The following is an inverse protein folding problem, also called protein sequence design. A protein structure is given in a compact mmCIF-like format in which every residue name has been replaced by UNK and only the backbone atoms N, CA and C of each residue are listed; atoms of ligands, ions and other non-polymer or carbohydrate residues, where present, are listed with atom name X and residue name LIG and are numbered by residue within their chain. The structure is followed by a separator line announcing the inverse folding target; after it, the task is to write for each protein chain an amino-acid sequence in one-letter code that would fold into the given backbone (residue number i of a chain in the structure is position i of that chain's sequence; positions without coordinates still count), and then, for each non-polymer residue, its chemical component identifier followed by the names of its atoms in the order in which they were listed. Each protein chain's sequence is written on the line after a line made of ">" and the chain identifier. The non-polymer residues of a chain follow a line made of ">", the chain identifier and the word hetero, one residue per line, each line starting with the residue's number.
data_IF_038397279087
#
_entry.id   IF_038397279087
#
_cell.length_a   1.000
_cell.length_b   1.000
_cell.length_c   1.000
_cell.angle_alpha   90.00
_cell.angle_beta   90.00
_cell.angle_gamma   90.00
#
_symmetry.space_group_name_H-M   'P 1'
#
loop_
_entity.id
_entity.type
_entity.pdbx_description
1 polymer ?
#
# COMPACT_ATOMS: atom_id res chain seq x y z
N UNK A 1 18.29 15.40 -13.92
CA UNK A 1 16.97 14.48 -13.85
C UNK A 1 16.61 14.26 -12.63
N UNK A 2 18.08 13.23 -12.01
CA UNK A 2 17.50 12.73 -10.91
C UNK A 2 17.06 13.65 -9.75
N UNK A 3 17.79 14.92 -9.21
CA UNK A 3 17.89 15.67 -8.60
C UNK A 3 16.40 16.75 -8.31
N UNK A 4 15.74 16.88 -9.86
CA UNK A 4 14.50 17.76 -9.52
C UNK A 4 13.50 17.22 -9.16
N UNK A 5 13.18 15.32 -9.88
CA UNK A 5 12.79 14.30 -9.41
C UNK A 5 12.43 14.38 -8.30
N UNK A 6 13.49 14.22 -7.30
CA UNK A 6 13.58 14.14 -6.00
C UNK A 6 12.75 14.85 -5.81
N UNK A 7 13.61 16.12 -5.77
CA UNK A 7 12.65 17.98 -5.24
C UNK A 7 11.20 17.76 -5.52
N UNK A 8 10.67 17.42 -6.47
CA UNK A 8 9.31 17.21 -7.17
C UNK A 8 8.68 16.20 -5.88
N UNK A 9 8.96 14.99 -6.19
CA UNK A 9 8.84 14.26 -4.73
C UNK A 9 8.57 14.32 -3.73
N UNK A 10 9.70 14.75 -3.36
CA UNK A 10 9.86 15.58 -1.58
C UNK A 10 9.20 16.69 -1.59
N UNK A 11 8.43 17.48 -2.34
CA UNK A 11 7.65 18.85 -2.25
C UNK A 11 6.25 17.99 -2.55
N UNK A 12 5.78 17.31 -3.52
CA UNK A 12 4.91 16.26 -3.38
C UNK A 12 4.15 15.74 -2.07
N UNK A 13 5.29 14.97 -1.54
CA UNK A 13 5.08 14.73 -0.12
C UNK A 13 5.00 15.26 1.16
N UNK A 14 5.43 17.01 1.08
CA UNK A 14 5.24 18.02 2.44
C UNK A 14 6.79 17.96 2.35
N UNK A 15 7.65 17.21 2.72
CA UNK A 15 8.44 17.20 3.01
C UNK A 15 9.73 18.33 2.89
N UNK A 16 10.12 19.39 3.68
CA UNK A 16 11.15 19.72 3.28
C UNK A 16 12.33 19.68 2.81
N UNK A 17 12.86 20.04 2.16
CA UNK A 17 14.10 19.96 1.51
C UNK A 17 15.02 20.63 2.07
N UNK A 18 16.13 20.35 2.72
CA UNK A 18 16.91 20.97 3.49
C UNK A 18 17.38 22.41 3.56
N UNK A 19 17.42 23.03 2.18
CA UNK A 19 17.20 24.73 2.07
C UNK A 19 16.94 25.03 1.22
N UNK A 20 15.41 25.24 1.27
CA UNK A 20 14.32 25.29 0.40
C UNK A 20 12.71 25.25 1.29
N UNK A 21 12.46 26.48 1.31
CA UNK A 21 11.07 26.55 1.68
C UNK A 21 9.88 26.09 0.76
N UNK A 22 8.70 25.57 1.01
CA UNK A 22 7.89 25.22 -0.23
C UNK A 22 7.41 25.92 -1.46
N UNK A 23 7.35 27.27 -1.12
CA UNK A 23 7.34 28.31 -1.96
C UNK A 23 8.67 28.26 -3.21
N UNK A 24 9.85 28.23 -2.47
CA UNK A 24 11.11 28.16 -3.13
C UNK A 24 11.21 27.01 -3.83
N UNK A 25 10.49 25.98 -3.17
CA UNK A 25 10.86 24.64 -4.13
C UNK A 25 9.96 24.46 -5.38
N UNK A 26 8.73 24.94 -4.77
CA UNK A 26 7.63 25.22 -6.45
C UNK A 26 7.94 26.05 -7.44
N UNK A 27 8.72 27.31 -7.10
CA UNK A 27 9.50 28.05 -7.64
C UNK A 27 10.66 27.62 -8.51
N UNK A 28 11.38 26.87 -7.90
CA UNK A 28 12.52 26.23 -8.76
C UNK A 28 12.12 25.42 -9.38
N UNK A 29 11.10 24.57 -9.07
CA UNK A 29 10.20 23.09 -10.56
C UNK A 29 9.45 23.94 -11.28
N UNK A 30 9.14 25.04 -11.02
CA UNK A 30 8.60 25.78 -12.70
C UNK A 30 9.74 26.53 -13.06
N UNK A 31 10.75 27.26 -13.29
CA UNK A 31 11.82 27.39 -13.41
C UNK A 31 12.40 26.31 -14.37
N UNK A 32 12.83 25.04 -13.68
CA UNK A 32 13.24 23.82 -14.06
C UNK A 32 12.51 23.81 -15.46
N UNK A 33 11.37 23.49 -14.90
CA UNK A 33 10.20 23.07 -16.49
C UNK A 33 10.33 24.33 -17.80
N UNK A 34 10.32 25.54 -17.35
CA UNK A 34 10.74 26.90 -18.22
C UNK A 34 11.76 26.45 -18.93
N UNK A 35 12.92 26.26 -18.07
CA UNK A 35 14.36 25.73 -19.09
C UNK A 35 14.01 24.68 -19.69
N UNK A 36 13.71 23.31 -19.41
CA UNK A 36 13.55 22.22 -20.37
C UNK A 36 12.75 22.88 -21.26
N UNK A 37 11.80 23.23 -21.25
CA UNK A 37 10.46 23.31 -21.88
C UNK A 37 11.05 24.72 -23.24
N UNK A 38 12.36 25.48 -22.78
CA UNK A 38 12.66 26.14 -23.45
C UNK A 38 11.50 27.58 -23.06
N UNK A 39 11.02 28.26 -22.85
CA UNK A 39 10.36 28.89 -21.74
C UNK A 39 11.37 29.77 -21.20
N UNK A 40 11.38 31.33 -22.28
CA UNK A 40 12.25 32.02 -21.66
C UNK A 40 11.14 32.53 -20.26
N UNK A 41 12.55 32.39 -18.85
CA UNK A 41 11.68 33.44 -18.05
C UNK A 41 11.46 34.12 -17.78
N UNK A 42 10.26 33.43 -16.76
CA UNK A 42 9.50 34.88 -16.18
C UNK A 42 8.01 35.34 -17.67
N UNK A 43 8.10 34.60 -18.57
CA UNK A 43 7.67 34.46 -20.04
C UNK A 43 6.13 34.49 -19.51
N UNK A 44 5.42 35.64 -19.76
CA UNK A 44 3.66 35.18 -19.51
C UNK A 44 2.83 35.38 -20.86
N UNK A 45 3.34 35.13 -22.33
CA UNK A 45 3.27 35.40 -23.42
C UNK A 45 2.45 33.73 -23.78
N UNK A 46 1.54 33.47 -23.43
CA UNK A 46 0.25 31.94 -23.54
C UNK A 46 0.76 31.82 -24.95
N UNK A 47 1.38 32.20 -26.10
CA UNK A 47 1.42 31.92 -27.53
C UNK A 47 2.52 31.46 -27.45
N UNK A 48 4.06 31.83 -26.48
CA UNK A 48 5.61 31.07 -26.42
C UNK A 48 5.45 30.43 -25.94
N UNK A 49 4.88 29.92 -24.51
CA UNK A 49 4.67 28.68 -23.74
C UNK A 49 3.56 27.84 -24.65
N UNK A 50 2.59 28.23 -24.99
CA UNK A 50 2.05 26.93 -26.10
C UNK A 50 2.66 26.09 -27.00
N UNK A 51 3.50 27.22 -27.89
CA UNK A 51 4.42 26.53 -29.02
C UNK A 51 5.90 25.67 -28.24
N UNK A 52 5.93 26.19 -27.11
CA UNK A 52 7.07 25.56 -26.26
C UNK A 52 6.93 23.85 -25.46
N UNK A 53 5.62 24.37 -25.51
CA UNK A 53 5.19 23.14 -24.75
C UNK A 53 4.43 21.71 -26.51
N UNK A 54 4.13 22.49 -27.08
CA UNK A 54 3.99 21.44 -28.28
C UNK A 54 5.03 20.95 -28.56
N UNK A 55 6.70 21.66 -28.81
CA UNK A 55 7.56 21.35 -29.48
C UNK A 55 8.23 20.05 -28.48
N UNK A 56 8.18 20.49 -27.15
CA UNK A 56 8.96 19.25 -26.08
C UNK A 56 8.06 18.72 -25.23
N UNK A 57 6.71 18.49 -25.57
CA UNK A 57 5.81 17.44 -25.03
C UNK A 57 6.47 16.27 -24.54
N UNK A 58 7.10 15.48 -25.10
CA UNK A 58 7.52 14.02 -24.51
C UNK A 58 8.22 14.26 -23.38
N UNK A 59 9.19 15.50 -23.45
CA UNK A 59 10.00 15.49 -22.37
C UNK A 59 9.36 16.22 -21.05
N UNK A 60 8.91 16.68 -21.06
CA UNK A 60 7.59 17.07 -20.15
C UNK A 60 6.79 16.12 -19.42
N UNK A 61 6.33 15.11 -20.23
CA UNK A 61 5.78 14.09 -19.78
C UNK A 61 6.28 13.03 -19.22
N UNK A 62 7.42 12.49 -19.70
CA UNK A 62 8.71 11.43 -19.30
C UNK A 62 8.90 12.53 -17.35
N UNK A 63 8.95 13.37 -17.42
CA UNK A 63 9.48 14.46 -15.97
C UNK A 63 8.18 13.69 -15.24
N UNK A 64 7.25 13.91 -15.75
CA UNK A 64 5.97 13.67 -14.62
C UNK A 64 5.56 12.22 -14.39
N UNK A 65 6.16 11.24 -15.45
CA UNK A 65 5.86 10.22 -15.18
C UNK A 65 7.15 9.62 -13.95
N UNK A 66 8.15 9.96 -14.19
CA UNK A 66 9.22 9.71 -13.73
C UNK A 66 8.79 10.51 -12.07
N UNK A 67 8.58 10.97 -12.14
CA UNK A 67 7.87 11.63 -10.83
C UNK A 67 6.95 10.83 -10.00
N UNK A 68 6.34 10.16 -10.58
CA UNK A 68 4.63 9.62 -10.34
C UNK A 68 5.14 8.30 -9.70
N UNK A 69 6.04 7.89 -10.57
CA UNK A 69 6.88 6.48 -9.86
C UNK A 69 7.46 6.26 -9.03
N UNK A 70 8.30 7.88 -8.66
CA UNK A 70 9.10 8.10 -7.51
C UNK A 70 8.17 8.12 -6.26
N UNK A 71 7.51 8.96 -6.63
CA UNK A 71 6.23 8.79 -5.67
C UNK A 71 5.62 7.34 -4.96
N UNK A 72 5.21 6.92 -5.94
CA UNK A 72 3.96 5.69 -5.39
C UNK A 72 5.26 4.84 -4.77
N UNK A 73 6.42 4.22 -5.56
CA UNK A 73 7.12 3.64 -4.75
C UNK A 73 7.95 4.36 -3.65
N UNK A 74 8.13 5.50 -3.03
CA UNK A 74 8.47 5.99 -1.85
C UNK A 74 7.46 6.07 -0.97
N UNK A 75 5.79 6.12 -1.41
CA UNK A 75 4.66 6.34 -0.73
C UNK A 75 4.70 4.63 -0.38
N UNK A 76 5.00 3.64 -0.77
CA UNK A 76 4.73 2.38 -0.20
C UNK A 76 6.05 1.91 0.69
N UNK A 77 6.88 2.33 0.74
CA UNK A 77 8.15 2.22 1.32
C UNK A 77 8.06 2.49 2.70
N UNK A 78 7.28 3.88 3.01
CA UNK A 78 6.90 4.61 4.05
C UNK A 78 6.09 4.06 4.93
N UNK A 79 4.82 3.48 4.06
CA UNK A 79 3.49 3.09 4.78
C UNK A 79 3.91 1.72 5.91
N UNK A 80 3.69 1.87 7.08
CA UNK A 80 3.68 0.66 8.01
C UNK A 80 3.26 -0.62 7.44
N UNK A 81 2.51 -0.41 7.24
CA UNK A 81 1.08 -1.58 7.30
C UNK A 81 1.45 -2.10 5.64
N UNK A 82 2.18 -1.38 4.58
CA UNK A 82 2.54 -1.95 3.62
C UNK A 82 4.27 -2.96 3.91
N UNK A 83 4.84 -2.29 4.87
CA UNK A 83 5.86 -3.31 5.41
C UNK A 83 6.10 -3.65 5.87
N UNK A 84 4.60 -4.15 6.78
CA UNK A 84 4.72 -5.30 7.87
C UNK A 84 3.92 -6.31 6.68
N UNK A 85 3.25 -6.02 5.26
CA UNK A 85 2.58 -7.49 5.34
C UNK A 85 2.32 -7.42 3.95
N UNK A 86 3.42 -6.39 2.96
CA UNK A 86 3.80 -6.76 1.35
C UNK A 86 4.94 -7.05 1.39
N UNK A 87 5.56 -7.74 0.57
CA UNK A 87 6.31 -8.21 -0.22
C UNK A 87 5.98 -7.36 -1.81
N UNK A 88 6.81 -6.29 -1.92
CA UNK A 88 7.01 -5.74 -3.24
C UNK A 88 8.28 -6.15 -3.87
N UNK A 89 8.05 -5.94 -5.28
CA UNK A 89 8.78 -6.43 -6.34
C UNK A 89 8.92 -5.53 -7.21
N UNK A 90 9.99 -4.48 -7.56
CA UNK A 90 9.80 -4.39 -9.11
C UNK A 90 10.60 -4.96 -10.18
N UNK A 91 9.63 -5.79 -11.20
CA UNK A 91 10.26 -6.38 -12.09
C UNK A 91 10.11 -5.52 -13.78
N UNK A 92 11.07 -5.69 -14.25
CA UNK A 92 11.31 -5.31 -15.68
C UNK A 92 9.80 -5.75 -16.65
N UNK A 93 9.45 -5.33 -17.54
CA UNK A 93 8.16 -6.02 -18.60
C UNK A 93 8.63 -7.28 -18.89
N UNK A 94 7.73 -8.50 -18.71
CA UNK A 94 8.09 -10.04 -19.67
C UNK A 94 8.99 -10.69 -18.36
N UNK A 95 9.62 -9.87 -17.23
CA UNK A 95 10.59 -10.81 -16.89
C UNK A 95 9.45 -12.03 -15.78
N UNK A 96 9.96 -13.32 -15.11
CA UNK A 96 9.20 -13.54 -14.49
C UNK A 96 9.17 -13.60 -13.21
N UNK A 97 8.13 -13.10 -12.97
CA UNK A 97 7.39 -13.12 -11.11
C UNK A 97 6.78 -14.25 -10.33
N UNK A 98 8.21 -15.54 -10.03
CA UNK A 98 8.17 -16.23 -9.02
C UNK A 98 8.02 -16.09 -7.35
N UNK A 99 7.39 -16.13 -6.71
CA UNK A 99 7.48 -15.97 -5.19
C UNK A 99 7.73 -17.18 -4.68
N UNK A 100 9.13 -17.41 -3.89
CA UNK A 100 9.17 -18.63 -3.31
C UNK A 100 8.30 -18.82 -2.01
N UNK A 101 7.57 -19.27 -1.46
CA UNK A 101 6.79 -19.55 -0.20
C UNK A 101 7.76 -20.79 0.78
N UNK A 102 8.58 -20.77 1.28
CA UNK A 102 9.39 -21.96 1.84
C UNK A 102 8.04 -22.73 2.50
N UNK A 103 8.83 -24.18 2.90
CA UNK A 103 7.80 -24.74 3.77
C UNK A 103 8.20 -24.69 5.17
N UNK A 104 7.10 -24.50 5.78
CA UNK A 104 7.54 -24.03 7.21
C UNK A 104 6.84 -24.68 8.26
N UNK A 105 6.13 -26.35 7.46
CA UNK A 105 5.61 -27.63 8.36
C UNK A 105 6.49 -27.56 9.70
N UNK A 106 6.35 -27.41 10.67
CA UNK A 106 6.79 -27.68 12.00
C UNK A 106 7.25 -29.89 11.69
N UNK A 107 8.20 -30.35 11.86
CA UNK A 107 8.79 -31.88 11.86
C UNK A 107 8.02 -32.38 13.63
N UNK A 108 7.49 -33.59 13.22
CA UNK A 108 6.76 -33.74 14.66
C UNK A 108 8.43 -34.97 15.19
N UNK A 109 8.59 -34.73 16.74
CA UNK A 109 9.59 -35.89 17.30
C UNK A 109 8.78 -36.71 17.86
N UNK A 110 9.01 -37.98 17.48
CA UNK A 110 8.52 -39.19 18.47
C UNK A 110 9.02 -39.93 19.37
N UNK A 111 9.21 -40.29 20.43
CA UNK A 111 10.11 -40.94 21.67
C UNK A 111 9.82 -42.65 20.91
N UNK A 112 10.94 -43.23 20.95
CA UNK A 112 10.75 -44.38 20.72
C UNK A 112 11.48 -45.33 21.37
N UNK A 113 11.18 -46.31 21.76
CA UNK A 113 12.01 -47.39 22.57
C UNK A 113 12.73 -48.33 21.83
N UNK A 114 13.65 -48.47 21.85
CA UNK A 114 15.01 -48.80 20.96
C UNK A 114 14.85 -50.36 20.70
N UNK A 115 13.45 -51.39 21.01
CA UNK A 115 13.78 -51.74 20.52
C UNK A 115 12.80 -52.03 19.05
N UNK A 116 11.85 -50.99 19.25
CA UNK A 116 11.10 -50.88 18.02
C UNK A 116 11.28 -49.54 17.49
N UNK A 117 11.34 -49.92 15.77
CA UNK A 117 11.52 -48.19 14.59
C UNK A 117 9.98 -48.19 14.94
N UNK A 118 9.77 -47.37 15.16
CA UNK A 118 8.07 -46.82 14.90
C UNK A 118 8.00 -45.48 14.59
N UNK A 119 9.36 -44.83 13.94
CA UNK A 119 9.55 -43.24 13.54
C UNK A 119 9.14 -43.10 12.49
N UNK A 120 7.69 -42.47 11.89
CA UNK A 120 7.21 -42.08 11.22
C UNK A 120 8.04 -41.34 10.25
N UNK A 121 8.07 -41.63 9.02
CA UNK A 121 9.39 -40.85 7.77
C UNK A 121 7.83 -40.29 7.95
N UNK A 122 8.99 -38.82 7.86
CA UNK A 122 8.06 -37.49 7.47
C UNK A 122 9.55 -36.61 6.24
N UNK A 123 8.51 -36.44 5.23
CA UNK A 123 9.05 -35.74 4.15
C UNK A 123 9.41 -33.96 4.32
N UNK A 124 10.56 -33.75 4.55
CA UNK A 124 10.94 -32.34 4.14
C UNK A 124 10.00 -31.90 2.84
N UNK A 125 9.54 -30.59 3.08
CA UNK A 125 8.75 -30.20 1.74
C UNK A 125 9.43 -28.90 1.35
N UNK A 126 9.04 -28.81 -0.32
CA UNK A 126 9.91 -28.49 -0.87
C UNK A 126 9.70 -26.79 -1.16
N UNK A 127 8.56 -26.05 -0.46
CA UNK A 127 8.34 -25.16 -0.45
C UNK A 127 7.48 -25.09 -2.09
N UNK A 128 7.00 -23.66 -2.45
CA UNK A 128 6.31 -23.51 -3.74
C UNK A 128 6.82 -22.36 -4.23
N UNK A 129 6.34 -22.44 -5.55
CA UNK A 129 6.44 -20.95 -6.54
C UNK A 129 5.08 -20.61 -6.45
N UNK A 130 4.46 -19.08 -6.26
CA UNK A 130 3.59 -18.28 -6.78
C UNK A 130 3.90 -17.57 -7.96
N UNK A 131 3.04 -18.30 -9.10
CA UNK A 131 3.38 -16.40 -9.96
C UNK A 131 2.20 -15.71 -9.57
N UNK A 132 2.75 -14.44 -9.48
CA UNK A 132 1.78 -13.33 -9.55
C UNK A 132 1.18 -12.88 -10.94
N UNK A 133 0.05 -12.83 -11.51
CA UNK A 133 -0.56 -12.29 -12.32
C UNK A 133 -0.44 -10.78 -12.70
N UNK A 134 0.12 -10.33 -13.26
CA UNK A 134 -0.06 -8.31 -13.59
C UNK A 134 -1.53 -8.28 -14.17
N UNK A 135 -2.44 -7.11 -13.74
CA UNK A 135 -2.88 -6.34 -14.71
C UNK A 135 -2.83 -5.07 -14.80
N UNK A 136 -2.93 -4.26 -16.58
CA UNK A 136 -3.07 -3.19 -16.52
C UNK A 136 -4.07 -2.04 -15.84
N UNK A 137 -3.46 -1.01 -15.40
CA UNK A 137 -4.23 -0.37 -14.71
C UNK A 137 -4.36 1.03 -15.48
N UNK A 138 -4.68 1.83 -15.27
CA UNK A 138 -4.73 3.29 -16.10
C UNK A 138 -5.74 4.09 -15.25
N UNK A 139 -5.22 5.95 -15.71
CA UNK A 139 -6.15 6.75 -15.16
C UNK A 139 -6.16 7.35 -16.93
N UNK A 140 -6.89 7.89 -16.93
CA UNK A 140 -7.61 9.06 -18.06
C UNK A 140 -8.10 10.33 -17.60
N UNK A 141 -7.39 11.14 -18.03
CA UNK A 141 -7.74 12.40 -17.47
C UNK A 141 -7.42 13.39 -18.48
N UNK A 142 -8.26 14.63 -18.48
CA UNK A 142 -8.70 15.50 -19.52
C UNK A 142 -9.12 17.15 -18.86
N UNK A 143 -8.70 17.75 -19.64
CA UNK A 143 -8.37 19.62 -18.87
C UNK A 143 -9.06 20.08 -20.26
N UNK A 144 -9.52 21.45 -20.14
CA UNK A 144 -9.29 22.41 -21.14
C UNK A 144 -8.15 23.17 -21.29
N UNK A 145 -7.67 22.92 -22.25
CA UNK A 145 -6.18 23.48 -22.52
C UNK A 145 -6.20 25.08 -21.96
N UNK A 146 -7.07 25.69 -22.13
CA UNK A 146 -7.46 26.92 -21.78
C UNK A 146 -7.47 27.26 -20.38
N UNK A 147 -7.63 26.11 -19.50
CA UNK A 147 -7.64 26.76 -18.00
C UNK A 147 -6.00 25.96 -17.43
N UNK A 148 -5.50 25.30 -18.01
CA UNK A 148 -3.76 25.13 -17.94
C UNK A 148 -3.08 26.31 -18.61
N UNK A 149 -3.58 27.35 -19.32
CA UNK A 149 -2.58 27.81 -19.80
C UNK A 149 -2.89 29.09 -19.51
N UNK A 150 -4.04 29.69 -18.65
CA UNK A 150 -4.04 30.87 -17.79
C UNK A 150 -3.53 30.42 -15.85
N UNK A 151 -2.79 29.31 -15.78
CA UNK A 151 -2.17 28.80 -14.49
C UNK A 151 -3.14 28.48 -13.42
N UNK A 152 -4.31 28.38 -13.83
CA UNK A 152 -5.34 27.53 -13.35
C UNK A 152 -4.79 26.43 -12.39
N UNK A 153 -4.45 25.91 -13.35
CA UNK A 153 -3.91 24.29 -12.82
C UNK A 153 -2.19 24.21 -12.32
N UNK A 154 -2.09 23.91 -11.26
CA UNK A 154 -0.94 23.65 -10.68
C UNK A 154 -0.53 22.50 -11.09
N UNK A 155 1.21 22.30 -11.52
CA UNK A 155 1.51 21.00 -12.13
C UNK A 155 1.73 20.17 -10.64
N UNK A 156 2.07 20.36 -9.91
CA UNK A 156 2.73 19.76 -8.77
C UNK A 156 1.30 19.33 -7.84
N UNK A 157 0.06 20.30 -8.34
CA UNK A 157 -1.43 19.75 -7.55
C UNK A 157 -1.56 18.47 -8.97
N UNK A 158 -1.51 18.85 -9.86
CA UNK A 158 -2.16 17.83 -11.00
C UNK A 158 -1.17 16.52 -10.68
N UNK A 159 -0.20 16.63 -10.85
CA UNK A 159 0.99 15.31 -10.15
C UNK A 159 0.56 14.50 -8.73
N UNK A 160 0.33 15.20 -7.96
CA UNK A 160 -0.66 14.66 -6.99
C UNK A 160 -1.74 14.27 -6.75
N UNK A 161 -2.50 14.89 -7.57
CA UNK A 161 -3.96 14.06 -7.87
C UNK A 161 -3.97 12.70 -8.44
N UNK A 162 -3.02 12.76 -9.78
CA UNK A 162 -2.84 11.31 -10.22
C UNK A 162 -2.03 10.01 -8.96
N UNK A 163 -1.27 10.66 -8.31
CA UNK A 163 -0.48 10.02 -7.28
C UNK A 163 -1.90 9.65 -6.34
N UNK A 164 -2.19 9.94 -5.86
CA UNK A 164 -3.39 9.81 -4.66
C UNK A 164 -4.24 8.83 -5.09
N UNK A 165 -4.77 9.16 -6.74
CA UNK A 165 -5.61 8.24 -7.21
C UNK A 165 -5.76 6.77 -7.56
N UNK A 166 -4.22 6.54 -7.39
CA UNK A 166 -3.02 5.72 -8.00
C UNK A 166 -2.71 4.93 -6.90
N UNK A 167 -2.24 5.81 -6.01
CA UNK A 167 -1.93 4.94 -4.50
C UNK A 167 -3.59 4.60 -3.51
N UNK A 168 -4.25 5.40 -3.55
CA UNK A 168 -5.96 5.10 -3.54
C UNK A 168 -6.22 3.49 -3.97
N UNK A 169 -6.07 3.69 -5.43
CA UNK A 169 -6.64 2.50 -6.19
C UNK A 169 -5.84 0.93 -5.84
N UNK A 170 -4.42 0.95 -5.51
CA UNK A 170 -3.66 -0.18 -5.18
C UNK A 170 -3.75 -0.05 -4.17
N UNK A 171 -3.79 0.69 -2.64
CA UNK A 171 -4.47 0.51 -1.43
C UNK A 171 -5.61 -0.03 -1.48
N UNK A 172 -6.39 0.21 -1.87
CA UNK A 172 -7.75 -0.29 -1.97
C UNK A 172 -8.13 -1.85 -2.36
N UNK A 173 -7.14 -1.86 -2.81
CA UNK A 173 -7.06 -3.89 -3.76
C UNK A 173 -5.94 -4.51 -2.79
N UNK A 174 -4.77 -3.63 -2.32
CA UNK A 174 -4.29 -4.30 -0.78
C UNK A 174 -5.54 -4.59 0.39
N UNK A 175 -5.88 -3.92 0.34
CA UNK A 175 -6.85 -3.95 1.62
C UNK A 175 -8.26 -4.68 1.40
N UNK A 176 -8.86 -4.90 -0.01
CA UNK A 176 -9.56 -6.36 -0.60
C UNK A 176 -9.10 -7.55 -0.17
N UNK A 177 -7.17 -7.47 -0.91
CA UNK A 177 -7.02 -8.72 -0.34
C UNK A 177 -6.74 -9.54 0.68
N UNK A 178 -6.15 -8.46 1.54
CA UNK A 178 -6.61 -8.45 3.07
C UNK A 178 -7.84 -9.15 3.94
N UNK A 179 -9.08 -8.48 3.31
CA UNK A 179 -10.47 -8.83 3.45
C UNK A 179 -10.50 -10.40 3.16
N UNK A 180 -9.73 -10.84 1.75
CA UNK A 180 -10.28 -12.15 1.55
C UNK A 180 -9.66 -13.48 2.36
N UNK A 181 -8.39 -13.26 3.69
CA UNK A 181 -8.57 -13.57 4.66
C UNK A 181 -9.40 -14.38 5.55
N UNK A 182 -10.27 -14.06 5.47
CA UNK A 182 -12.11 -14.33 6.62
C UNK A 182 -12.20 -15.25 6.00
N UNK A 183 -11.54 -15.55 4.53
CA UNK A 183 -12.65 -16.45 3.75
C UNK A 183 -11.84 -17.48 3.52
N UNK A 184 -10.53 -17.70 3.80
CA UNK A 184 -9.68 -18.53 3.65
C UNK A 184 -9.21 -19.27 5.41
N UNK A 185 -9.83 -18.68 6.39
CA UNK A 185 -9.16 -18.98 7.66
C UNK A 185 -10.01 -20.53 8.11
N UNK A 186 -8.81 -21.49 8.54
CA UNK A 186 -9.60 -22.74 8.78
C UNK A 186 -10.24 -22.70 9.97
N UNK A 187 -11.19 -23.59 10.23
CA UNK A 187 -12.50 -23.36 10.44
C UNK A 187 -11.69 -23.20 12.84
N UNK A 188 -11.20 -23.50 12.52
CA UNK A 188 -10.09 -24.13 13.93
C UNK A 188 -9.26 -22.83 14.71
N UNK A 189 -8.96 -21.86 13.23
CA UNK A 189 -8.50 -20.61 13.81
C UNK A 189 -9.81 -19.26 13.42
N UNK A 190 -10.84 -19.39 13.15
CA UNK A 190 -11.85 -18.72 13.39
C UNK A 190 -13.01 -18.83 14.58
N UNK A 191 -13.38 -17.35 15.02
CA UNK A 191 -14.14 -17.07 16.13
C UNK A 191 -15.02 -16.36 15.95
N UNK A 192 -16.36 -16.58 16.23
CA UNK A 192 -17.53 -15.60 16.36
C UNK A 192 -17.84 -15.90 17.61
N UNK A 193 -18.05 -14.47 18.00
CA UNK A 193 -18.87 -14.13 19.36
C UNK A 193 -18.50 -12.87 19.92
N UNK A 194 -19.35 -13.28 21.39
CA UNK A 194 -19.18 -12.12 22.14
C UNK A 194 -17.44 -11.53 22.40
N UNK A 195 -17.00 -10.35 22.11
CA UNK A 195 -15.42 -9.67 22.31
C UNK A 195 -15.29 -10.08 23.87
N UNK A 196 -14.62 -11.00 23.77
CA UNK A 196 -14.07 -11.44 25.66
C UNK A 196 -12.36 -11.02 25.54
N UNK A 197 -11.70 -10.43 26.56
CA UNK A 197 -10.20 -10.80 26.59
C UNK A 197 -9.66 -12.14 26.47
N UNK A 198 -10.63 -13.64 27.36
CA UNK A 198 -9.85 -14.74 27.55
C UNK A 198 -9.81 -15.41 25.58
N UNK A 199 -11.37 -14.91 24.98
CA UNK A 199 -10.84 -15.26 23.78
C UNK A 199 -10.10 -15.09 23.03
N UNK A 200 -9.53 -13.47 23.19
CA UNK A 200 -8.67 -13.34 22.50
C UNK A 200 -7.57 -13.50 22.54
N UNK A 201 -6.77 -13.82 23.68
CA UNK A 201 -5.68 -14.27 24.29
C UNK A 201 -5.63 -16.18 24.08
N UNK A 202 -6.90 -16.98 24.11
CA UNK A 202 -6.76 -17.50 23.38
C UNK A 202 -6.43 -18.04 22.25
N UNK A 203 -7.07 -17.25 21.17
CA UNK A 203 -6.95 -17.45 19.85
C UNK A 203 -5.41 -17.32 19.51
N UNK A 204 -4.62 -16.03 20.33
CA UNK A 204 -3.28 -15.17 19.65
C UNK A 204 -2.70 -16.34 20.38
N UNK A 205 -2.86 -17.22 21.56
CA UNK A 205 -1.49 -18.19 21.85
C UNK A 205 -1.94 -19.80 21.12
N UNK A 206 -3.20 -19.62 20.51
CA UNK A 206 -3.26 -20.50 19.27
C UNK A 206 -2.35 -20.71 17.97
N UNK A 207 -2.81 -19.55 17.23
CA UNK A 207 -2.01 -18.94 16.55
C UNK A 207 -0.60 -19.17 16.50
N UNK A 208 -0.14 -18.70 17.84
CA UNK A 208 1.15 -18.54 18.25
C UNK A 208 1.60 -20.14 18.51
N UNK A 209 1.10 -20.87 18.87
CA UNK A 209 1.49 -22.71 19.16
C UNK A 209 1.16 -23.75 17.75
N UNK A 210 0.61 -22.70 16.93
CA UNK A 210 0.59 -23.26 15.67
C UNK A 210 1.51 -23.22 14.78
N UNK A 211 2.13 -22.17 14.84
CA UNK A 211 3.43 -21.18 14.36
C UNK A 211 4.79 -21.48 15.00
N UNK A 212 4.77 -22.48 15.86
CA UNK A 212 6.36 -23.13 16.47
C UNK A 212 6.42 -21.87 17.88
N UNK A 213 5.70 -20.89 18.31
CA UNK A 213 5.64 -19.63 19.35
C UNK A 213 6.07 -18.67 18.92
N UNK A 214 5.81 -18.35 17.21
CA UNK A 214 5.83 -17.02 16.97
C UNK A 214 5.41 -15.99 17.51
N UNK A 215 5.65 -14.61 17.77
CA UNK A 215 4.65 -13.26 18.08
C UNK A 215 4.16 -13.60 17.20
N UNK A 216 2.65 -13.13 17.84
CA UNK A 216 1.14 -13.06 16.78
C UNK A 216 0.96 -11.16 17.01
N UNK A 217 0.85 -10.33 15.61
CA UNK A 217 -0.17 -9.41 15.85
C UNK A 217 -1.60 -9.25 15.16
N UNK A 218 -2.21 -8.63 16.24
CA UNK A 218 -3.41 -8.14 16.12
C UNK A 218 -3.74 -6.85 15.00
N UNK A 219 -4.34 -7.33 13.97
CA UNK A 219 -5.12 -5.99 12.90
C UNK A 219 -6.40 -5.93 13.01
N UNK A 220 -6.65 -4.63 12.79
CA UNK A 220 -7.63 -4.61 12.91
C UNK A 220 -8.37 -2.84 12.59
N UNK A 221 -9.65 -2.47 12.17
CA UNK A 221 -10.17 -1.54 12.13
C UNK A 221 -9.63 -0.50 13.16
N UNK A 222 -10.09 1.02 12.99
CA UNK A 222 -9.64 1.59 14.24
C UNK A 222 -10.57 1.06 15.45
N UNK A 223 -11.74 1.13 14.77
CA UNK A 223 -13.43 1.04 15.78
C UNK A 223 -12.81 -0.32 16.59
N UNK A 224 -12.82 -1.23 15.53
CA UNK A 224 -12.03 -2.76 16.59
C UNK A 224 -11.26 -2.84 17.25
N UNK A 225 -10.43 -2.10 17.08
CA UNK A 225 -9.05 -1.87 18.01
C UNK A 225 -9.60 -1.49 19.19
N UNK A 226 -9.94 -0.22 18.83
CA UNK A 226 -10.64 0.84 20.27
C UNK A 226 -11.46 0.10 21.25
N UNK A 227 -12.48 -1.16 20.33
CA UNK A 227 -13.58 -2.29 21.31
C UNK A 227 -12.51 -3.18 22.04
N UNK A 228 -11.46 -3.49 21.33
CA UNK A 228 -10.44 -4.19 21.90
C UNK A 228 -9.90 -3.82 23.45
N UNK A 229 -8.94 -2.28 23.16
CA UNK A 229 -8.56 -1.65 24.19
C UNK A 229 -9.46 -1.49 25.23
N UNK A 230 -10.86 -1.25 25.31
CA UNK A 230 -11.76 -1.00 26.11
C UNK A 230 -12.43 -2.48 27.22
N UNK A 231 -11.62 -3.69 26.68
CA UNK A 231 -11.28 -4.77 27.27
C UNK A 231 -10.11 -4.50 28.80
N UNK A 232 -9.37 -3.81 28.51
CA UNK A 232 -8.28 -3.43 29.33
C UNK A 232 -8.50 -2.69 30.22
N UNK A 233 -8.64 -3.55 31.81
CA UNK A 233 -9.05 -3.12 33.14
C UNK A 233 -7.90 -1.36 33.24
N UNK A 234 -8.79 -0.55 33.53
CA UNK A 234 -8.25 1.10 33.78
C UNK A 234 -7.34 0.92 34.80
N UNK A 235 -7.19 -0.44 35.54
CA UNK A 235 -5.97 0.17 36.77
C UNK A 235 -4.81 -0.48 36.36
N UNK A 236 -4.81 -0.90 34.92
CA UNK A 236 -3.38 -1.27 34.56
C UNK A 236 -2.83 -0.59 33.38
N UNK A 237 -3.40 0.19 32.88
CA UNK A 237 -2.95 1.59 32.07
C UNK A 237 -2.25 2.75 32.68
N UNK A 238 -1.30 2.28 31.92
CA UNK A 238 -0.09 3.89 32.29
C UNK A 238 -0.20 4.86 32.07
N UNK A 239 0.06 5.99 32.51
CA UNK A 239 -0.46 7.24 32.23
C UNK A 239 0.43 7.61 30.50
N UNK A 240 1.19 7.06 30.07
CA UNK A 240 1.80 7.02 29.17
C UNK A 240 0.99 6.56 27.98
N UNK A 241 0.77 4.85 28.23
CA UNK A 241 -0.59 4.58 27.65
C UNK A 241 -1.77 5.16 27.42
N UNK A 242 -2.71 5.73 27.93
CA UNK A 242 -3.66 6.80 28.12
C UNK A 242 -3.19 8.18 27.58
N UNK A 243 -1.54 8.66 27.13
CA UNK A 243 -1.19 9.95 26.67
C UNK A 243 -1.41 9.07 24.97
N UNK A 244 -0.82 8.11 24.63
CA UNK A 244 -0.51 7.09 23.39
C UNK A 244 -2.26 6.71 23.01
N UNK A 245 -2.96 6.69 23.43
CA UNK A 245 -4.24 6.69 23.13
C UNK A 245 -4.58 7.86 23.47
N UNK A 246 -4.75 8.45 23.28
CA UNK A 246 -5.49 10.22 23.03
C UNK A 246 -4.61 10.89 21.88
N UNK A 247 -3.31 10.44 21.68
CA UNK A 247 -2.53 11.15 20.42
C UNK A 247 -3.17 10.47 19.63
N UNK A 248 -2.81 9.27 19.05
CA UNK A 248 -2.63 7.92 18.55
C UNK A 248 -4.30 7.63 17.93
N UNK A 249 -5.05 7.53 19.30
CA UNK A 249 -6.58 6.85 19.23
C UNK A 249 -6.04 5.30 19.36
N UNK A 250 -5.22 4.65 19.11
CA UNK A 250 -4.94 3.32 19.26
C UNK A 250 -3.33 3.23 20.18
N UNK A 251 -3.53 2.17 20.93
CA UNK A 251 -2.47 1.41 21.99
C UNK A 251 -1.35 0.66 20.83
N UNK A 252 -0.13 0.80 20.94
CA UNK A 252 0.42 -0.32 20.13
C UNK A 252 0.50 -1.52 20.85
N UNK A 253 0.07 -1.83 22.29
CA UNK A 253 0.22 -3.60 23.01
C UNK A 253 -0.93 -3.22 23.56
N UNK A 254 -1.69 -4.84 23.35
CA UNK A 254 -2.76 -5.27 24.15
C UNK A 254 -2.21 -6.74 24.84
N UNK A 255 -2.19 -6.47 26.36
CA UNK A 255 -1.36 -7.60 26.61
C UNK A 255 -0.26 -8.23 26.48
N UNK A 256 0.80 -7.56 25.78
CA UNK A 256 2.38 -7.76 25.35
C UNK A 256 2.00 -8.32 23.72
N UNK A 257 0.77 -8.39 23.14
CA UNK A 257 0.86 -8.54 21.84
C UNK A 257 0.64 -6.99 20.97
N UNK A 258 1.39 -6.69 20.03
CA UNK A 258 1.62 -6.23 18.98
C UNK A 258 0.17 -5.87 18.67
N UNK A 259 -0.22 -4.37 18.31
CA UNK A 259 -1.61 -4.55 17.68
C UNK A 259 -1.58 -3.20 16.81
N UNK A 260 -2.20 -3.55 14.95
CA UNK A 260 -1.60 -2.45 14.60
C UNK A 260 -3.35 -1.54 14.20
N UNK A 261 -3.31 -0.58 13.51
CA UNK A 261 -4.58 0.00 13.28
C UNK A 261 -4.69 -0.52 11.52
N UNK A 262 -5.79 -1.01 10.63
CA UNK A 262 -5.48 -0.82 9.36
C UNK A 262 -6.90 -0.15 8.95
N UNK A 263 -6.17 1.21 8.40
CA UNK A 263 -7.10 2.26 7.78
C UNK A 263 -8.08 1.64 6.72
N UNK A 264 -9.79 2.12 7.21
CA UNK A 264 -10.60 1.84 6.50
C UNK A 264 -10.50 3.23 5.35
N UNK A 265 -11.37 2.07 4.39
CA UNK A 265 -11.57 2.90 2.99
C UNK A 265 -13.07 2.68 2.57
N UNK A 266 -13.58 3.97 2.28
CA UNK A 266 -14.67 3.50 1.65
C UNK A 266 -15.43 2.51 0.05
N UNK A 267 -16.06 2.20 -0.21
CA UNK A 267 -16.45 1.56 -1.46
C UNK A 267 -16.49 2.60 -2.50
N UNK A 268 -15.40 2.42 -4.02
CA UNK A 268 -16.15 3.58 -4.64
C UNK A 268 -17.10 3.80 -5.10
N UNK A 269 -17.42 5.23 -4.92
CA UNK A 269 -18.38 5.92 -5.78
C UNK A 269 -19.66 5.93 -4.33
N UNK A 270 -19.43 5.16 -3.28
CA UNK A 270 -20.67 5.11 -1.82
C UNK A 270 -19.69 5.55 -0.79
N UNK A 271 -20.45 5.65 0.39
CA UNK A 271 -20.36 6.25 1.79
C UNK A 271 -19.95 4.69 2.26
N UNK A 272 -20.15 3.82 1.85
CA UNK A 272 -20.24 2.65 2.92
C UNK A 272 -18.85 2.13 2.75
N UNK A 273 -18.46 1.36 4.10
CA UNK A 273 -17.25 1.50 4.82
C UNK A 273 -16.96 -0.20 3.79
N UNK A 274 -15.38 -0.01 3.76
CA UNK A 274 -15.34 -1.63 2.56
C UNK A 274 -15.05 -2.75 3.96
N UNK A 275 -14.29 -2.03 5.07
CA UNK A 275 -14.28 -3.01 6.28
C UNK A 275 -15.47 -3.46 6.91
N UNK A 276 -15.68 -4.17 7.64
CA UNK A 276 -16.78 -4.71 8.88
C UNK A 276 -15.80 -4.08 10.03
N UNK A 277 -16.19 -3.31 10.85
CA UNK A 277 -15.87 -2.93 11.99
C UNK A 277 -15.66 -3.73 13.39
N UNK A 278 -15.79 -5.15 13.09
CA UNK A 278 -16.15 -6.31 13.74
C UNK A 278 -15.41 -7.45 13.70
N UNK A 279 -14.59 -7.24 12.93
CA UNK A 279 -13.26 -8.29 12.75
C UNK A 279 -12.06 -8.02 13.03
N UNK A 280 -11.15 -8.41 14.23
CA UNK A 280 -9.94 -8.70 14.08
C UNK A 280 -9.20 -10.05 13.61
N UNK A 281 -7.72 -9.41 13.39
CA UNK A 281 -7.34 -10.52 12.81
C UNK A 281 -5.85 -10.75 13.07
N UNK A 282 -5.38 -12.02 13.51
CA UNK A 282 -4.58 -12.55 14.35
C UNK A 282 -3.32 -13.19 13.40
N UNK A 283 -2.62 -12.23 13.36
CA UNK A 283 -1.04 -12.76 12.31
C UNK A 283 -0.08 -13.06 12.99
N UNK A 284 0.85 -14.35 12.51
CA UNK A 284 2.37 -14.15 13.22
C UNK A 284 3.23 -13.12 12.45
N UNK A 285 4.14 -12.60 13.26
CA UNK A 285 5.10 -11.76 12.75
C UNK A 285 6.53 -12.50 12.09
N UNK A 286 6.18 -12.62 11.12
CA UNK A 286 7.09 -13.94 10.26
C UNK A 286 7.49 -12.89 8.92
N UNK A 287 9.04 -13.51 8.57
CA UNK A 287 9.64 -12.51 7.58
C UNK A 287 9.12 -12.68 5.99
N UNK A 288 8.19 -13.71 6.00
CA UNK A 288 7.34 -14.23 4.98
C UNK A 288 5.66 -13.25 5.15
N UNK A 289 5.75 -12.67 3.97
CA UNK A 289 4.96 -11.53 4.38
C UNK A 289 3.61 -12.16 3.43
N UNK A 290 2.33 -11.93 3.97
CA UNK A 290 1.35 -12.49 3.38
C UNK A 290 1.25 -12.08 2.08
N UNK A 291 1.02 -10.62 1.70
CA UNK A 291 0.79 -9.88 0.29
C UNK A 291 1.80 -9.82 -0.22
N UNK A 292 1.89 -10.73 -1.53
CA UNK A 292 2.92 -10.68 -2.82
C UNK A 292 2.34 -9.21 -4.00
N UNK A 293 3.25 -8.35 -3.75
CA UNK A 293 2.83 -7.13 -4.69
C UNK A 293 4.06 -6.84 -5.79
N UNK A 294 3.28 -6.90 -6.65
CA UNK A 294 4.37 -6.61 -7.99
C UNK A 294 4.19 -5.76 -8.93
N UNK A 295 5.23 -4.61 -9.55
CA UNK A 295 4.92 -3.41 -9.96
C UNK A 295 5.65 -4.21 -11.29
N UNK A 296 5.48 -4.01 -12.73
CA UNK A 296 6.09 -4.64 -13.57
C UNK A 296 6.16 -3.48 -14.86
N UNK A 297 7.14 -3.63 -15.54
CA UNK A 297 7.55 -2.47 -15.87
C UNK A 297 7.78 -1.06 -15.72
N UNK A 298 7.81 0.41 -16.54
CA UNK A 298 8.13 1.12 -16.24
C UNK A 298 6.26 2.46 -16.66
N UNK A 299 6.15 3.47 -15.94
CA UNK A 299 4.68 3.69 -16.03
C UNK A 299 4.93 4.72 -17.51
N UNK A 300 3.60 4.08 -18.51
CA UNK A 300 3.77 4.48 -19.67
C UNK A 300 2.30 5.61 -19.87
N UNK A 301 3.10 7.01 -20.50
CA UNK A 301 1.97 7.47 -20.77
C UNK A 301 1.63 7.99 -21.99
N UNK A 302 0.50 8.25 -22.60
CA UNK A 302 0.17 8.35 -24.11
C UNK A 302 -0.52 9.43 -23.81
N UNK A 303 -0.83 10.66 -24.42
CA UNK A 303 -1.55 11.58 -25.16
C UNK A 303 -1.95 10.91 -26.41
N UNK A 304 -3.95 11.46 -26.22
CA UNK A 304 -4.53 11.63 -27.42
C UNK A 304 -4.75 12.76 -27.95
N UNK A 305 -3.79 13.46 -29.04
CA UNK A 305 -3.49 14.64 -29.73
C UNK A 305 -4.68 14.58 -30.74
N UNK A 306 -5.31 13.25 -31.30
CA UNK A 306 -6.12 13.59 -32.45
C UNK A 306 -7.45 14.25 -32.74
N UNK A 307 -6.78 15.71 -32.95
CA UNK A 307 -7.92 17.05 -33.02
C UNK A 307 -8.29 16.31 -34.35
N UNK A 308 -8.49 15.69 -35.11
CA UNK A 308 -9.19 14.91 -36.32
C UNK A 308 -10.79 14.07 -35.47
N UNK A 309 -11.15 13.70 -34.38
CA UNK A 309 -12.35 13.09 -34.14
C UNK A 309 -12.42 13.74 -32.95
N UNK A 310 -11.97 15.25 -32.23
CA UNK A 310 -12.86 15.41 -31.30
C UNK A 310 -12.48 17.12 -31.68
N UNK A 311 -13.99 17.44 -31.24
CA UNK A 311 -14.30 18.67 -31.90
C UNK A 311 -13.82 20.18 -30.74
N UNK A 312 -14.21 19.40 -29.34
CA UNK A 312 -13.79 19.74 -28.27
C UNK A 312 -12.09 20.36 -27.68
N UNK A 313 -11.58 21.26 -27.57
CA UNK A 313 -10.41 22.15 -27.20
C UNK A 313 -9.86 21.20 -25.96
N UNK A 314 -10.25 19.87 -25.87
CA UNK A 314 -9.72 18.89 -24.47
C UNK A 314 -8.35 18.54 -24.94
N UNK A 315 -7.60 18.28 -24.01
CA UNK A 315 -6.22 17.49 -23.52
C UNK A 315 -6.54 16.33 -22.96
N UNK A 316 -6.50 15.53 -23.61
CA UNK A 316 -6.04 13.98 -23.15
C UNK A 316 -4.79 13.61 -22.60
N UNK A 317 -4.80 13.39 -21.20
CA UNK A 317 -3.40 12.35 -20.98
C UNK A 317 -3.86 11.00 -20.00
N UNK A 318 -3.49 10.03 -20.48
CA UNK A 318 -3.75 8.61 -20.10
C UNK A 318 -2.40 8.40 -19.39
N UNK A 319 -2.30 7.74 -18.38
CA UNK A 319 -1.29 7.15 -17.13
C UNK A 319 -1.54 5.98 -17.52
N UNK A 320 -0.44 4.76 -17.89
CA UNK A 320 -0.90 3.33 -17.67
C UNK A 320 0.61 2.60 -17.02
N UNK A 321 0.22 1.37 -16.12
CA UNK A 321 1.13 1.07 -15.29
C UNK A 321 0.38 -0.31 -15.65
N UNK A 322 1.47 -1.56 -15.26
CA UNK A 322 1.09 -2.63 -15.10
C UNK A 322 1.54 -3.25 -13.43
N UNK A 323 0.80 -3.57 -12.59
CA UNK A 323 0.89 -4.29 -11.34
C UNK A 323 0.12 -5.64 -11.03
N UNK A 324 0.32 -6.62 -9.89
CA UNK A 324 -0.50 -7.87 -9.59
C UNK A 324 -0.12 -7.97 -8.22
N UNK A 325 -1.23 -8.24 -7.73
CA UNK A 325 -1.19 -9.12 -6.01
C UNK A 325 -1.63 -10.55 -6.09
N UNK A 326 -1.47 -10.69 -4.69
CA UNK A 326 -1.77 -12.67 -4.92
C UNK A 326 -1.51 -12.28 -3.32
N UNK A 327 -2.40 -13.24 -2.20
CA UNK A 327 -2.25 -13.32 -0.39
C UNK A 327 -2.01 -14.98 -0.53
N UNK A 328 -0.24 -15.00 -0.17
CA UNK A 328 0.06 -16.16 0.20
C UNK A 328 0.37 -16.60 1.65
N UNK A 329 -0.35 -17.67 1.93
CA UNK A 329 -0.35 -18.23 3.10
C UNK A 329 0.65 -19.48 3.33
N UNK A 330 1.78 -19.47 4.14
CA UNK A 330 2.88 -20.29 4.12
C UNK A 330 2.77 -21.45 5.68
N UNK A 331 1.90 -19.87 6.71
CA UNK A 331 1.89 -20.03 8.33
C UNK A 331 -0.30 -20.14 8.38
N UNK A 332 -0.53 -20.57 9.65
CA UNK A 332 -1.63 -20.17 10.06
C UNK A 332 -1.98 -18.81 10.58
N UNK A 333 -2.84 -18.56 10.37
CA UNK A 333 -3.72 -16.94 11.17
C UNK A 333 -5.12 -17.27 11.78
N UNK A 334 -5.43 -16.26 12.20
CA UNK A 334 -6.84 -16.22 12.84
C UNK A 334 -7.52 -15.20 12.38
N UNK A 335 -8.93 -15.15 12.69
CA UNK A 335 -9.71 -14.30 12.56
C UNK A 335 -10.96 -14.73 14.03
N UNK A 336 -11.05 -12.76 14.33
CA UNK A 336 -12.05 -13.20 15.67
C UNK A 336 -13.22 -12.08 14.65
N UNK A 337 -14.44 -12.86 14.72
CA UNK A 337 -15.22 -11.79 14.28
C UNK A 337 -16.51 -11.57 15.49
N UNK A 338 -16.39 -10.33 15.76
CA UNK A 338 -17.27 -10.38 17.33
C UNK A 338 -18.61 -9.49 16.92
N UNK A 339 -20.28 -10.08 17.52
CA UNK A 339 -21.15 -9.35 17.54
C UNK A 339 -21.10 -8.30 18.80
N UNK A 340 -21.06 -7.17 17.96
CA UNK A 340 -21.17 -5.75 18.82
C UNK A 340 -22.30 -5.74 20.07
#
# INVERSE_FOLDING_TARGET
>A
MKEITILMTNTALGKQVENYSLEDSNTAIRKYFETELGIPEGCKDMRVIKKALRRNKVRFFEIIEETVENLLVSGWRENEFFQSFVEFRNLALGETNLFYVPDESILTVSEFSGDHNELIRQKLGAGREYPVATRAYGIKIYDEYVRFQMGIIDWAGFTNKMYEAIDKKINDDIYASFLQLDQIVPASFGKTGALTKANVLDLAEAVSIANGGENVMICGTRTAISKLMGLTEAGWISNQMKEQRNTTGSVAYFEGIQTMVVPNVFEQGTTTKKYQDDTLFFLPMSDVKPIKFVYEGDMEYTEDTERTTRRDQTIEAMIQFRAGMTTVFGRYFGTYKFTS
#
